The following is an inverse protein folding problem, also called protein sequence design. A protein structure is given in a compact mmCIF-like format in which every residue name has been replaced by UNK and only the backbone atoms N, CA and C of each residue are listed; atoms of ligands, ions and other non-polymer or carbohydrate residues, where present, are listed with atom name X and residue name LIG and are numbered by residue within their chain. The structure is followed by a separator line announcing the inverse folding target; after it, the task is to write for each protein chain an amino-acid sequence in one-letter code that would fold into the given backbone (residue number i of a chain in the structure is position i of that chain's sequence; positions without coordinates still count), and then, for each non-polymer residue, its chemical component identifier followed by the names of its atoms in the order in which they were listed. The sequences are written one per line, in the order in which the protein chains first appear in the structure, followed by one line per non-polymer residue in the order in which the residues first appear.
data_IF_586889820835
#
_entry.id   IF_586889820835
#
_cell.length_a   1.000
_cell.length_b   1.000
_cell.length_c   1.000
_cell.angle_alpha   90.00
_cell.angle_beta   90.00
_cell.angle_gamma   90.00
#
_symmetry.space_group_name_H-M   'P 1'
#
loop_
_entity.id
_entity.type
_entity.pdbx_description
1 polymer ?
#
# COMPACT_ATOMS: atom_id res chain seq x y z
N UNK A 1 11.99 -0.18 -9.65
CA UNK A 1 10.86 -0.97 -8.78
C UNK A 1 10.84 -0.24 -6.96
N UNK A 2 9.34 -0.87 -6.55
CA UNK A 2 9.16 -0.09 -5.50
C UNK A 2 9.59 -1.20 -4.25
N UNK A 3 11.03 -1.10 -4.02
CA UNK A 3 11.79 -1.25 -2.97
C UNK A 3 12.30 -0.90 -1.87
N UNK A 4 12.46 -0.87 -0.30
CA UNK A 4 12.13 -0.39 0.24
C UNK A 4 13.48 -0.50 1.19
N UNK A 5 14.29 -0.03 2.01
CA UNK A 5 16.17 -0.73 2.68
C UNK A 5 15.37 -1.53 4.08
N UNK A 6 15.60 -2.73 4.34
CA UNK A 6 15.41 -3.12 5.51
C UNK A 6 16.73 -3.28 6.22
N UNK A 7 17.38 -2.88 6.67
CA UNK A 7 18.51 -2.88 7.88
C UNK A 7 19.17 -4.08 6.83
N UNK A 8 19.41 -4.93 7.55
CA UNK A 8 20.46 -6.29 7.77
C UNK A 8 19.76 -7.34 6.35
N UNK A 9 18.44 -6.71 6.01
CA UNK A 9 18.14 -7.86 4.93
C UNK A 9 17.93 -7.52 3.20
N UNK A 10 19.22 -5.80 3.71
CA UNK A 10 18.65 -5.35 2.30
C UNK A 10 17.20 -4.97 1.77
N UNK A 11 17.52 -4.50 0.44
CA UNK A 11 16.50 -3.85 -0.29
C UNK A 11 15.02 -5.28 -0.07
N UNK A 12 13.89 -4.77 0.22
CA UNK A 12 12.46 -5.62 0.35
C UNK A 12 11.73 -5.06 -0.59
N UNK A 13 11.05 -5.73 -1.37
CA UNK A 13 9.79 -5.27 -2.29
C UNK A 13 8.77 -5.12 -1.68
N UNK A 14 7.92 -3.49 -1.51
CA UNK A 14 6.97 -2.82 -1.06
C UNK A 14 5.86 -3.88 -0.81
N UNK A 15 5.67 -4.81 -2.31
CA UNK A 15 4.11 -5.31 -2.23
C UNK A 15 2.91 -4.42 -2.28
N UNK A 16 2.85 -3.22 -2.53
CA UNK A 16 1.57 -2.38 -2.29
C UNK A 16 0.99 -3.08 -3.81
N UNK A 17 -0.35 -2.60 -3.26
CA UNK A 17 -1.46 -3.40 -3.37
C UNK A 17 -1.97 -2.40 -5.08
N UNK A 18 -2.10 -2.68 -6.24
CA UNK A 18 -2.23 -1.58 -7.49
C UNK A 18 -3.38 -1.12 -7.72
N UNK A 19 -4.63 -1.66 -7.20
CA UNK A 19 -5.82 -0.73 -7.05
C UNK A 19 -5.59 -0.09 -5.70
N UNK A 20 -5.92 0.07 -4.54
CA UNK A 20 -5.34 0.58 -2.83
C UNK A 20 -4.21 1.89 -2.54
N UNK A 21 -3.60 1.27 -3.75
CA UNK A 21 -2.50 2.01 -3.76
C UNK A 21 -1.82 3.41 -4.53
N UNK A 22 -1.37 4.59 -4.32
CA UNK A 22 -1.04 5.41 -5.04
C UNK A 22 0.52 5.54 -6.13
N UNK A 23 0.69 3.99 -5.45
CA UNK A 23 2.55 4.13 -6.36
C UNK A 23 2.73 2.53 -5.70
N UNK A 24 3.94 1.97 -6.64
CA UNK A 24 4.19 0.43 -6.23
C UNK A 24 5.42 0.51 -4.91
N UNK A 25 6.16 1.93 -4.71
CA UNK A 25 6.89 2.67 -3.54
C UNK A 25 6.38 2.91 -1.87
N UNK A 26 6.76 2.49 -1.16
CA UNK A 26 6.49 2.50 0.22
C UNK A 26 7.77 3.03 0.96
N UNK A 27 7.47 3.58 2.29
CA UNK A 27 8.46 4.19 3.00
C UNK A 27 9.42 3.06 3.65
N UNK A 28 10.04 4.07 4.41
CA UNK A 28 11.42 2.77 4.91
C UNK A 28 10.86 1.56 5.97
N UNK A 29 9.52 2.11 6.55
CA UNK A 29 8.67 0.89 7.50
C UNK A 29 8.24 0.03 6.65
N UNK A 30 8.20 -0.18 5.07
CA UNK A 30 7.35 -0.60 4.04
C UNK A 30 6.15 -0.36 3.88
N UNK A 31 5.25 0.80 4.48
CA UNK A 31 4.23 1.41 4.62
C UNK A 31 3.79 1.94 2.96
N UNK A 32 2.70 1.66 2.41
CA UNK A 32 2.51 1.69 1.26
C UNK A 32 1.45 3.11 0.92
N UNK A 33 1.61 4.01 -0.08
CA UNK A 33 0.74 5.03 0.32
C UNK A 33 -1.03 4.75 -0.01
N UNK A 34 -1.70 5.15 0.67
CA UNK A 34 -2.74 4.38 -0.06
C UNK A 34 -4.03 5.27 -1.03
N UNK A 35 -4.82 4.68 -1.48
CA UNK A 35 -5.89 5.47 -2.02
C UNK A 35 -6.70 5.88 -1.05
N UNK A 36 -7.88 6.79 -1.12
CA UNK A 36 -9.17 7.37 -0.36
C UNK A 36 -9.78 6.00 -0.21
N UNK A 37 -10.06 6.23 1.25
CA UNK A 37 -10.95 5.09 1.61
C UNK A 37 -10.79 3.76 2.17
N UNK A 38 -9.19 3.51 1.56
CA UNK A 38 -8.25 2.41 1.52
C UNK A 38 -7.55 2.15 2.82
N UNK A 39 -6.77 1.11 3.39
CA UNK A 39 -6.14 0.98 4.28
C UNK A 39 -5.51 -0.07 5.11
N UNK A 40 -4.49 -0.55 5.57
CA UNK A 40 -3.37 -1.50 5.21
C UNK A 40 -1.88 -0.77 5.52
N UNK A 41 -0.81 -1.96 5.79
CA UNK A 41 0.27 -1.57 5.46
C UNK A 41 0.94 -1.62 4.02
N UNK A 42 0.02 -2.83 2.96
CA UNK A 42 -0.05 -2.71 1.81
C UNK A 42 -1.47 -1.83 0.85
N UNK A 43 -2.36 -1.82 1.61
CA UNK A 43 -3.46 -0.57 0.84
C UNK A 43 -4.08 -1.79 0.50
N UNK A 44 -4.39 -2.98 0.97
CA UNK A 44 -5.21 -4.25 0.72
C UNK A 44 -7.00 -4.17 1.25
N UNK A 45 -7.08 -3.45 1.68
CA UNK A 45 -8.53 -3.34 2.25
C UNK A 45 -9.14 -2.16 2.77
N UNK A 46 -10.38 -1.81 2.64
CA UNK A 46 -11.37 -0.42 3.06
C UNK A 46 -11.39 -0.23 4.27
N UNK A 47 -10.63 0.90 4.55
CA UNK A 47 -10.74 1.67 6.10
C UNK A 47 -12.41 1.22 6.88
N UNK A 48 -12.10 1.47 8.08
CA UNK A 48 -13.77 1.10 8.56
C UNK A 48 -14.96 2.36 7.88
N UNK A 49 -15.84 1.44 8.02
CA UNK A 49 -16.82 2.76 7.09
C UNK A 49 -16.73 2.87 5.36
N UNK A 50 -16.38 2.45 4.55
CA UNK A 50 -15.81 2.41 3.71
C UNK A 50 -16.06 0.76 3.14
N UNK A 51 -16.68 0.66 1.61
CA UNK A 51 -17.03 -0.64 0.88
C UNK A 51 -16.61 -0.68 -0.41
N UNK A 52 -17.13 -1.75 -1.49
CA UNK A 52 -16.44 -1.63 -2.54
C UNK A 52 -15.48 -1.11 -2.72
N UNK A 53 -13.97 -2.29 -2.82
CA UNK A 53 -12.93 -2.14 -2.73
C UNK A 53 -12.07 -1.81 -4.56
N UNK A 54 -12.47 -0.96 -5.29
CA UNK A 54 -11.85 -1.30 -6.40
C UNK A 54 -10.17 -0.40 -6.83
N UNK A 55 -10.11 -0.02 -8.27
CA UNK A 55 -9.36 0.78 -8.85
C UNK A 55 -9.30 1.80 -8.51
N UNK A 56 -8.94 2.44 -7.60
CA UNK A 56 -8.54 3.94 -7.02
C UNK A 56 -9.10 4.52 -5.71
N UNK A 57 -9.73 3.03 -5.07
CA UNK A 57 -9.82 3.41 -3.86
C UNK A 57 -11.42 2.41 -3.50
N UNK A 58 -11.92 2.55 -2.44
CA UNK A 58 -13.01 2.49 -1.67
C UNK A 58 -14.16 3.66 -1.94
N UNK A 59 -15.46 3.21 -1.93
CA UNK A 59 -16.48 4.39 -1.53
C UNK A 59 -17.27 4.01 0.04
#
# INVERSE_FOLDING_TARGET
SGLHMQGAQGCIPCHCNSFGSKSFDCDESGQCRCQPGVTGQKCDRCAPGYFSFQEGGCT
#
